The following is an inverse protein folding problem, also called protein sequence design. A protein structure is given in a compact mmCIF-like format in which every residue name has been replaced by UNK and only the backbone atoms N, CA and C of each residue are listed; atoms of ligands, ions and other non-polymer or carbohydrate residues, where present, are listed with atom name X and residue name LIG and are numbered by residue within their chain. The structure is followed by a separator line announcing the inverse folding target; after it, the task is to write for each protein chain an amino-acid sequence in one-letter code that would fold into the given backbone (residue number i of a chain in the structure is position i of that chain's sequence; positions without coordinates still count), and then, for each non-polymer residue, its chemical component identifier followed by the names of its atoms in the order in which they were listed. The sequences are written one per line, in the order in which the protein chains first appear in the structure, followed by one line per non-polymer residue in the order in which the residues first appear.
data_IF_275038470315
#
_entry.id   IF_275038470315
#
_cell.length_a   1.000
_cell.length_b   1.000
_cell.length_c   1.000
_cell.angle_alpha   90.00
_cell.angle_beta   90.00
_cell.angle_gamma   90.00
#
_symmetry.space_group_name_H-M   'P 1'
#
loop_
_entity.id
_entity.type
_entity.pdbx_description
1 polymer ?
#
# COMPACT_ATOMS: atom_id res chain seq x y z
N UNK A 1 4.94 -8.35 -1.49
CA UNK A 1 5.88 -6.73 -2.07
C UNK A 1 6.14 -6.22 -0.69
N UNK A 2 6.52 -7.21 -0.03
CA UNK A 2 6.94 -6.30 1.80
C UNK A 2 7.94 -5.39 1.40
N UNK A 3 9.32 -6.13 0.47
CA UNK A 3 10.14 -5.20 1.03
C UNK A 3 10.43 -3.67 0.10
N UNK A 4 10.05 -3.94 -0.84
CA UNK A 4 10.05 -2.97 -2.04
C UNK A 4 8.80 -1.53 -1.50
N UNK A 5 8.05 -1.87 -0.52
CA UNK A 5 6.84 -1.32 0.30
C UNK A 5 7.44 -0.62 1.37
N UNK A 6 7.72 -1.51 2.15
CA UNK A 6 8.40 -1.23 3.45
C UNK A 6 9.95 -0.18 3.19
N UNK A 7 10.54 0.11 2.05
CA UNK A 7 11.69 0.79 1.97
C UNK A 7 10.94 2.14 1.86
N UNK A 8 9.89 2.28 0.97
CA UNK A 8 9.62 3.85 0.75
C UNK A 8 8.40 4.36 1.68
N UNK A 9 7.81 3.58 2.90
CA UNK A 9 7.28 3.84 3.80
C UNK A 9 8.20 4.22 5.02
N UNK A 10 9.63 3.62 4.86
CA UNK A 10 10.58 4.07 6.10
C UNK A 10 11.29 5.24 5.16
N UNK A 11 11.35 5.35 3.84
CA UNK A 11 11.86 6.53 3.66
C UNK A 11 11.29 8.29 4.05
N UNK A 12 9.59 7.82 3.34
CA UNK A 12 8.46 8.87 4.11
C UNK A 12 8.54 8.82 5.00
N UNK A 13 8.77 7.95 6.33
CA UNK A 13 8.55 8.23 8.05
C UNK A 13 9.70 9.13 8.03
N UNK A 14 11.18 9.00 7.52
CA UNK A 14 12.15 9.60 7.53
C UNK A 14 12.31 10.93 7.43
N UNK A 15 11.78 10.96 5.96
CA UNK A 15 11.48 12.75 5.75
C UNK A 15 10.32 13.09 6.70
N UNK A 16 9.48 12.59 7.34
CA UNK A 16 8.52 13.18 8.54
C UNK A 16 9.15 13.06 9.48
N UNK A 17 10.53 12.56 9.99
CA UNK A 17 11.23 13.03 11.16
C UNK A 17 10.97 12.01 11.89
N UNK A 18 10.21 10.64 11.73
CA UNK A 18 9.46 9.78 12.42
C UNK A 18 10.44 8.70 12.05
N UNK A 19 10.89 7.60 13.19
CA UNK A 19 11.01 6.03 12.77
C UNK A 19 10.00 4.80 12.80
N UNK A 20 10.47 4.26 12.17
CA UNK A 20 9.57 2.84 11.91
C UNK A 20 9.61 2.08 13.66
N UNK A 21 11.07 2.42 14.62
CA UNK A 21 11.00 2.01 15.48
C UNK A 21 10.02 2.22 16.96
N UNK A 22 9.85 3.99 16.65
CA UNK A 22 9.15 4.73 17.39
C UNK A 22 7.40 4.50 17.32
N UNK A 23 6.94 4.24 15.62
CA UNK A 23 5.43 4.11 15.45
C UNK A 23 5.47 2.52 15.94
N UNK A 24 6.41 1.59 15.84
CA UNK A 24 6.38 0.03 16.11
C UNK A 24 4.87 -0.58 14.84
N UNK A 25 4.59 -1.85 14.96
CA UNK A 25 3.67 -2.75 14.61
C UNK A 25 2.61 -2.00 13.70
N UNK A 26 1.73 -1.47 14.69
CA UNK A 26 0.46 -0.67 14.69
C UNK A 26 0.80 0.79 13.98
N UNK A 27 1.33 1.67 13.41
CA UNK A 27 1.72 2.89 13.14
C UNK A 27 2.25 2.74 11.47
N UNK A 28 3.44 1.21 11.74
CA UNK A 28 3.88 0.86 10.51
C UNK A 28 2.21 0.22 9.81
N UNK A 29 1.42 -0.55 10.00
CA UNK A 29 0.39 -0.79 9.16
C UNK A 29 -0.88 0.36 9.12
N UNK A 30 -0.38 1.41 9.38
CA UNK A 30 -1.25 2.66 9.28
C UNK A 30 -0.72 3.08 8.04
N UNK A 31 0.40 3.66 8.54
CA UNK A 31 1.62 4.05 7.68
C UNK A 31 1.10 3.33 5.51
N UNK A 32 1.01 1.77 5.86
CA UNK A 32 1.09 1.18 4.49
C UNK A 32 -0.67 0.97 4.38
N UNK A 33 -1.52 1.27 4.74
CA UNK A 33 -2.87 1.14 4.56
C UNK A 33 -2.80 2.95 4.09
N UNK A 34 -2.52 3.59 4.14
CA UNK A 34 -2.41 5.19 3.59
C UNK A 34 -1.97 5.46 2.67
N UNK A 35 -0.53 4.77 2.64
CA UNK A 35 0.54 4.50 0.92
C UNK A 35 -0.25 3.79 0.05
N UNK A 36 -0.90 2.06 0.28
CA UNK A 36 -2.60 1.78 -0.38
C UNK A 36 -3.71 2.51 -0.87
N UNK A 37 -3.60 3.60 -0.35
CA UNK A 37 -4.68 4.42 -0.44
C UNK A 37 -4.31 5.51 -1.73
N UNK A 38 -3.20 6.03 -1.15
CA UNK A 38 -2.73 7.43 -1.67
C UNK A 38 -1.82 6.90 -3.31
N UNK A 39 -1.57 5.57 -3.30
CA UNK A 39 -1.03 5.17 -4.55
C UNK A 39 -1.28 4.16 -5.34
N UNK A 40 -2.23 3.27 -4.71
CA UNK A 40 -3.24 2.21 -5.07
C UNK A 40 -4.45 3.22 -6.04
N UNK A 41 -5.05 4.01 -5.59
CA UNK A 41 -5.70 4.73 -6.37
C UNK A 41 -5.41 5.38 -7.85
N UNK A 42 -4.32 6.04 -7.39
CA UNK A 42 -3.44 6.41 -8.62
C UNK A 42 -3.21 5.43 -9.53
N UNK A 43 -2.65 4.20 -9.21
CA UNK A 43 -1.99 3.20 -10.45
C UNK A 43 -3.29 2.95 -11.22
N UNK A 44 -4.21 2.39 -10.53
CA UNK A 44 -5.78 1.87 -11.07
C UNK A 44 -6.21 3.32 -11.83
N UNK A 45 -6.32 4.44 -11.82
CA UNK A 45 -6.60 5.72 -12.49
C UNK A 45 -5.24 5.56 -13.53
N UNK A 46 -4.21 5.58 -13.28
CA UNK A 46 -3.22 5.54 -14.49
C UNK A 46 -3.90 3.99 -15.67
N UNK A 47 -3.91 3.04 -14.59
CA UNK A 47 -4.39 1.73 -15.91
C UNK A 47 -5.94 2.08 -16.77
N UNK A 48 -6.59 2.40 -15.92
CA UNK A 48 -7.97 3.43 -16.51
C UNK A 48 -7.78 4.20 -17.46
N UNK A 49 -7.16 4.96 -17.47
CA UNK A 49 -6.71 6.16 -18.55
C UNK A 49 -5.63 5.31 -20.03
N UNK A 50 -5.00 4.26 -19.71
CA UNK A 50 -4.67 3.72 -20.32
C UNK A 50 -5.39 2.22 -21.42
N UNK A 51 -6.76 2.46 -20.82
CA UNK A 51 -7.66 1.65 -21.63
C UNK A 51 -7.57 -0.07 -20.89
N UNK A 52 -7.29 -0.01 -19.75
CA UNK A 52 -7.26 -1.48 -19.75
C UNK A 52 -8.24 -1.93 -19.14
N UNK A 53 -9.13 -3.35 -19.56
CA UNK A 53 -10.45 -3.64 -19.49
C UNK A 53 -10.55 -4.65 -18.49
N UNK A 54 -9.71 -4.35 -16.87
CA UNK A 54 -10.02 -5.24 -16.16
C UNK A 54 -11.33 -5.24 -15.34
N UNK A 55 -11.36 -6.09 -14.41
CA UNK A 55 -12.36 -6.49 -13.64
C UNK A 55 -12.26 -5.12 -12.02
N UNK A 56 -12.02 -4.45 -12.19
CA UNK A 56 -12.10 -3.51 -11.67
C UNK A 56 -13.00 -3.39 -10.17
N UNK A 57 -14.02 -4.27 -9.79
CA UNK A 57 -15.05 -4.89 -8.71
C UNK A 57 -14.54 -5.51 -8.02
N UNK A 58 -13.52 -6.82 -8.69
CA UNK A 58 -12.69 -7.34 -8.07
C UNK A 58 -11.03 -7.67 -7.80
N UNK A 59 -10.57 -5.84 -8.03
CA UNK A 59 -9.36 -5.47 -7.07
C UNK A 59 -9.04 -5.40 -6.25
N UNK A 60 -8.12 -6.83 -5.84
CA UNK A 60 -7.87 -7.68 -5.22
C UNK A 60 -6.05 -6.68 -4.74
N UNK A 61 -5.99 -6.75 -2.95
CA UNK A 61 -4.54 -6.26 -2.55
C UNK A 61 -4.04 -7.31 -1.45
N UNK A 62 -2.74 -7.51 -1.73
CA UNK A 62 -1.99 -8.79 -0.97
C UNK A 62 -2.21 -8.54 0.48
N UNK A 63 -2.53 -7.48 1.64
CA UNK A 63 -2.46 -7.64 2.65
C UNK A 63 -4.23 -7.32 2.67
N UNK A 64 -5.24 -7.44 2.10
CA UNK A 64 -6.34 -7.46 2.09
C UNK A 64 -7.05 -8.59 2.88
N UNK A 65 -8.08 -8.27 3.90
CA UNK A 65 -8.39 -9.66 4.87
C UNK A 65 -8.64 -10.91 4.27
N UNK A 66 -9.28 -10.95 2.60
CA UNK A 66 -9.59 -12.33 1.77
C UNK A 66 -8.84 -13.02 1.50
N UNK A 67 -7.25 -11.70 1.06
CA UNK A 67 -6.03 -12.28 0.40
C UNK A 67 -4.95 -12.91 1.47
N UNK A 68 -5.25 -12.26 3.09
CA UNK A 68 -4.45 -12.92 3.75
C UNK A 68 -4.76 -13.63 4.71
N UNK A 69 -5.95 -14.76 4.68
CA UNK A 69 -6.81 -16.02 4.35
C UNK A 69 -6.50 -16.48 3.63
N UNK A 70 -5.95 -16.63 2.53
CA UNK A 70 -5.58 -17.38 1.51
C UNK A 70 -3.74 -18.06 1.77
N UNK A 71 -3.43 -17.39 2.73
CA UNK A 71 -1.68 -17.71 2.94
C UNK A 71 -1.91 -18.68 4.58
#
# INVERSE_FOLDING_TARGET
ASIATEVKIVDKLKAEGTSKEELGREGFLKAAWEWKKQYGGRIVEQLKKLGSSLDWSREAFTMDEKCNKAV
#
